data_IF_184719202019
#
_entry.id   IF_184719202019
#
_cell.length_a   1.000
_cell.length_b   1.000
_cell.length_c   1.000
_cell.angle_alpha   90.00
_cell.angle_beta   90.00
_cell.angle_gamma   90.00
#
_symmetry.space_group_name_H-M   'P 1'
#
loop_
_entity.id
_entity.type
_entity.pdbx_description
1 polymer ?
#
# COMPACT_ATOMS: atom_id res chain seq x y z
N UNK A 1 8.32 -84.84 -12.08
CA UNK A 1 8.38 -83.16 -11.23
C UNK A 1 8.10 -82.64 -12.47
N UNK A 2 7.55 -81.64 -12.16
CA UNK A 2 6.57 -80.51 -12.60
C UNK A 2 7.32 -79.01 -12.24
N UNK A 3 7.76 -78.44 -12.95
CA UNK A 3 8.57 -77.14 -12.64
C UNK A 3 7.30 -76.26 -12.82
N UNK A 4 7.24 -75.47 -11.55
CA UNK A 4 5.80 -74.00 -11.31
C UNK A 4 6.71 -72.78 -12.08
N UNK A 5 5.99 -72.80 -13.06
CA UNK A 5 6.72 -71.31 -13.87
C UNK A 5 5.88 -69.84 -13.08
N UNK A 6 7.02 -69.21 -11.97
CA UNK A 6 6.45 -67.62 -11.66
C UNK A 6 6.10 -67.25 -12.46
N UNK A 7 4.60 -66.81 -12.52
CA UNK A 7 4.31 -65.29 -13.30
C UNK A 7 4.49 -64.52 -12.59
N UNK A 8 5.34 -63.48 -12.69
CA UNK A 8 5.78 -61.87 -11.72
C UNK A 8 4.74 -61.10 -12.58
N UNK A 9 3.60 -60.72 -12.50
CA UNK A 9 2.57 -59.51 -12.82
C UNK A 9 3.46 -58.07 -11.95
N UNK A 10 3.95 -57.59 -13.00
CA UNK A 10 4.66 -56.17 -12.89
C UNK A 10 3.17 -54.89 -12.58
N UNK A 11 3.09 -54.65 -12.03
CA UNK A 11 1.92 -53.51 -11.98
C UNK A 11 2.76 -52.28 -12.00
N UNK A 12 2.08 -51.92 -13.52
CA UNK A 12 2.59 -50.29 -13.69
C UNK A 12 1.30 -49.28 -12.77
N UNK A 13 1.69 -48.92 -11.81
CA UNK A 13 0.49 -47.60 -11.47
C UNK A 13 1.35 -46.40 -11.67
N UNK A 14 0.43 -45.90 -13.21
CA UNK A 14 0.11 -44.57 -13.62
C UNK A 14 0.05 -43.82 -12.48
N UNK A 15 0.45 -43.11 -11.48
CA UNK A 15 0.51 -41.56 -11.19
C UNK A 15 -0.37 -40.74 -12.12
N UNK A 16 -1.55 -40.45 -11.92
CA UNK A 16 -2.13 -39.58 -12.57
C UNK A 16 -1.57 -38.13 -11.50
N UNK A 17 -0.92 -37.29 -12.29
CA UNK A 17 -0.22 -36.12 -11.87
C UNK A 17 -1.54 -35.49 -12.17
N UNK A 18 -2.36 -34.98 -10.81
CA UNK A 18 -3.47 -34.17 -11.29
C UNK A 18 -2.74 -33.05 -10.90
N UNK A 19 -2.63 -32.11 -12.27
CA UNK A 19 -1.90 -30.67 -12.52
C UNK A 19 -3.37 -30.52 -11.39
N UNK A 20 -2.61 -29.71 -10.57
CA UNK A 20 -3.61 -28.73 -9.74
C UNK A 20 -3.27 -27.84 -10.48
N UNK A 21 -4.13 -27.02 -11.38
CA UNK A 21 -4.42 -26.08 -11.92
C UNK A 21 -4.72 -25.11 -10.38
N UNK A 22 -3.69 -23.84 -10.36
CA UNK A 22 -3.44 -22.67 -9.57
C UNK A 22 -4.68 -22.22 -10.24
N UNK A 23 -6.00 -21.80 -9.96
CA UNK A 23 -7.16 -21.21 -10.26
C UNK A 23 -6.36 -19.70 -9.66
N UNK A 24 -5.91 -19.26 -10.99
CA UNK A 24 -5.86 -17.42 -10.71
C UNK A 24 -6.82 -16.96 -10.07
N UNK A 25 -6.75 -17.00 -8.89
CA UNK A 25 -8.33 -16.59 -7.94
C UNK A 25 -8.53 -14.93 -8.52
N UNK A 26 -9.42 -14.93 -9.53
CA UNK A 26 -10.34 -14.07 -9.72
C UNK A 26 -10.91 -12.76 -9.04
N UNK A 27 -10.26 -12.16 -8.73
CA UNK A 27 -10.17 -10.92 -7.90
C UNK A 27 -11.05 -9.92 -8.39
N UNK A 28 -12.72 -10.07 -8.00
CA UNK A 28 -13.53 -8.65 -8.73
C UNK A 28 -13.84 -7.63 -7.48
N UNK A 29 -13.32 -6.67 -7.58
CA UNK A 29 -13.90 -5.06 -6.89
C UNK A 29 -14.94 -5.04 -6.71
N UNK A 30 -15.92 -4.86 -5.41
CA UNK A 30 -17.07 -3.75 -5.73
C UNK A 30 -16.88 -2.29 -6.10
N UNK A 31 -17.86 -1.90 -6.98
CA UNK A 31 -17.87 -0.77 -7.68
C UNK A 31 -17.53 0.01 -6.61
N UNK A 32 -17.48 0.10 -5.41
CA UNK A 32 -17.07 0.98 -4.57
C UNK A 32 -15.74 0.91 -3.76
N UNK A 33 -15.13 -0.13 -3.98
CA UNK A 33 -13.75 -0.43 -3.95
C UNK A 33 -12.74 -0.20 -4.84
N UNK A 34 -13.09 -0.85 -6.44
CA UNK A 34 -13.05 0.15 -7.54
C UNK A 34 -12.79 1.96 -7.07
N UNK A 35 -14.20 2.36 -7.25
CA UNK A 35 -14.21 3.25 -7.39
C UNK A 35 -12.95 4.43 -5.98
N UNK A 36 -12.64 3.69 -4.72
CA UNK A 36 -11.65 4.23 -3.86
C UNK A 36 -10.31 3.77 -4.42
N UNK A 37 -9.44 2.91 -5.04
CA UNK A 37 -8.52 2.92 -5.68
C UNK A 37 -7.76 3.84 -6.00
N UNK A 38 -6.73 3.91 -5.71
CA UNK A 38 -5.83 4.85 -6.69
C UNK A 38 -5.88 4.73 -7.99
N UNK A 39 -5.66 5.95 -8.70
CA UNK A 39 -5.92 5.77 -10.42
C UNK A 39 -4.77 4.60 -11.05
N UNK A 40 -3.43 4.45 -10.97
CA UNK A 40 -3.02 3.91 -11.82
C UNK A 40 -3.77 2.05 -11.18
N UNK A 41 -4.46 1.71 -9.89
CA UNK A 41 -4.93 0.84 -9.92
C UNK A 41 -6.15 0.32 -10.89
N UNK A 42 -7.41 1.30 -10.80
CA UNK A 42 -8.36 1.25 -11.42
C UNK A 42 -7.90 1.59 -13.07
N UNK A 43 -6.98 2.17 -13.85
CA UNK A 43 -6.49 1.76 -15.09
C UNK A 43 -6.05 0.65 -15.09
N UNK A 44 -5.08 0.09 -14.42
CA UNK A 44 -4.53 -1.64 -14.52
C UNK A 44 -5.72 -2.00 -14.32
N UNK A 45 -6.63 -2.38 -13.90
CA UNK A 45 -7.53 -3.50 -13.85
C UNK A 45 -8.48 -3.96 -15.03
N UNK A 46 -8.85 -2.65 -15.26
CA UNK A 46 -9.77 -2.42 -16.72
C UNK A 46 -9.08 -2.80 -17.66
N UNK A 47 -7.41 -3.08 -17.61
CA UNK A 47 -7.00 -3.60 -19.04
C UNK A 47 -6.86 -5.04 -18.90
N UNK A 48 -7.44 -5.91 -17.41
CA UNK A 48 -7.07 -7.38 -17.23
C UNK A 48 -8.66 -7.71 -17.98
N UNK A 49 -8.56 -9.15 -18.02
CA UNK A 49 -10.01 -9.60 -18.82
C UNK A 49 -11.08 -9.98 -17.96
N UNK A 50 -10.99 -9.82 -16.93
CA UNK A 50 -11.72 -9.90 -16.27
C UNK A 50 -12.46 -8.45 -15.32
N UNK A 51 -11.39 -7.25 -15.40
CA UNK A 51 -12.00 -6.03 -15.50
C UNK A 51 -12.76 -5.47 -16.77
N UNK A 52 -12.08 -5.66 -18.22
CA UNK A 52 -12.84 -5.48 -19.32
C UNK A 52 -14.12 -5.80 -19.23
N UNK A 53 -14.78 -6.80 -18.14
CA UNK A 53 -16.07 -7.65 -18.10
C UNK A 53 -16.74 -6.57 -17.31
N UNK A 54 -16.69 -6.33 -16.20
CA UNK A 54 -16.75 -5.20 -15.29
C UNK A 54 -17.88 -4.14 -15.97
N UNK A 55 -19.03 -3.74 -15.24
CA UNK A 55 -19.88 -2.46 -16.43
C UNK A 55 -19.38 -1.06 -16.30
N UNK A 56 -17.88 -0.64 -14.97
CA UNK A 56 -17.74 0.58 -14.71
C UNK A 56 -16.58 0.09 -15.64
N UNK A 57 -15.36 -0.45 -16.24
CA UNK A 57 -15.07 -0.13 -17.50
C UNK A 57 -14.80 0.15 -18.40
N UNK A 58 -16.11 0.21 -19.18
CA UNK A 58 -16.38 0.08 -20.27
C UNK A 58 -16.58 2.24 -20.48
N UNK A 59 -16.53 2.58 -19.39
CA UNK A 59 -16.59 4.14 -19.07
C UNK A 59 -14.89 4.29 -18.51
N UNK A 60 -14.28 3.72 -18.20
CA UNK A 60 -13.17 3.91 -17.40
C UNK A 60 -12.33 5.24 -19.05
N UNK A 61 -12.02 6.24 -18.97
CA UNK A 61 -11.27 6.96 -19.93
C UNK A 61 -9.94 6.20 -20.55
N UNK A 62 -10.06 5.82 -21.60
CA UNK A 62 -8.85 5.23 -21.88
C UNK A 62 -7.95 6.26 -21.90
N UNK A 63 -7.98 7.64 -22.16
CA UNK A 63 -6.80 8.43 -21.60
C UNK A 63 -6.26 8.55 -20.52
N UNK A 64 -6.75 8.16 -19.71
CA UNK A 64 -6.11 7.98 -18.27
C UNK A 64 -5.58 6.47 -18.43
N UNK A 65 -6.09 5.28 -19.01
CA UNK A 65 -5.06 4.04 -18.92
C UNK A 65 -3.63 4.79 -20.05
N UNK A 66 -3.79 5.17 -20.30
CA UNK A 66 -2.59 5.45 -21.78
C UNK A 66 -1.89 6.77 -21.00
N UNK A 67 -2.16 7.70 -19.92
CA UNK A 67 -1.43 8.44 -19.39
C UNK A 67 -0.55 7.61 -18.19
N UNK A 68 -1.50 6.89 -17.57
CA UNK A 68 -1.04 5.67 -16.37
C UNK A 68 0.44 4.65 -17.20
N UNK A 69 0.36 4.60 -18.03
CA UNK A 69 1.03 3.68 -18.88
C UNK A 69 2.34 4.61 -19.27
N UNK A 70 1.97 5.54 -19.65
CA UNK A 70 3.01 6.45 -20.09
C UNK A 70 4.30 6.86 -18.53
N UNK A 71 3.22 7.67 -17.55
CA UNK A 71 4.19 7.50 -16.26
C UNK A 71 4.98 6.56 -15.59
N UNK A 72 4.44 5.27 -15.83
CA UNK A 72 5.25 4.16 -15.37
C UNK A 72 5.76 3.53 -16.00
N UNK A 73 5.50 3.55 -16.79
CA UNK A 73 6.33 2.41 -18.49
C UNK A 73 5.37 0.85 -17.77
N UNK A 74 5.24 0.16 -19.13
CA UNK A 74 4.64 -0.75 -19.65
C UNK A 74 4.89 -1.82 -18.48
N UNK A 75 6.02 -2.38 -18.32
CA UNK A 75 6.39 -3.26 -18.02
C UNK A 75 6.37 -3.57 -15.99
N UNK A 76 6.23 -2.47 -15.77
CA UNK A 76 5.73 -1.82 -13.77
C UNK A 76 4.69 -2.15 -14.23
N UNK A 77 3.58 -1.08 -14.89
CA UNK A 77 2.30 -1.26 -14.89
C UNK A 77 1.85 -2.38 -15.05
N UNK A 78 2.19 -3.36 -15.84
CA UNK A 78 1.23 -4.59 -15.94
C UNK A 78 1.49 -5.47 -14.95
N UNK A 79 2.53 -5.49 -14.06
CA UNK A 79 3.12 -5.85 -12.39
C UNK A 79 1.88 -5.33 -11.04
N UNK A 80 1.54 -4.47 -11.78
CA UNK A 80 0.32 -3.58 -10.37
C UNK A 80 -1.09 -4.32 -10.18
N UNK A 81 -1.62 -5.44 -10.85
CA UNK A 81 -2.70 -5.82 -10.84
C UNK A 81 -2.33 -6.64 -9.47
N UNK A 82 -1.74 -7.54 -8.82
CA UNK A 82 -1.29 -7.89 -7.60
C UNK A 82 -1.23 -6.92 -6.34
N UNK A 83 -0.44 -5.87 -6.30
CA UNK A 83 -0.64 -5.04 -5.72
C UNK A 83 -1.84 -4.10 -5.16
N UNK A 84 -2.41 -4.00 -6.51
CA UNK A 84 -4.06 -2.89 -6.66
C UNK A 84 -4.81 -4.18 -5.52
N UNK A 85 -4.85 -5.56 -5.85
CA UNK A 85 -5.91 -6.35 -5.18
C UNK A 85 -4.99 -6.56 -3.87
N UNK A 86 -3.90 -6.35 -3.41
CA UNK A 86 -3.30 -6.08 -1.89
C UNK A 86 -4.13 -5.33 -1.29
N UNK A 87 -4.16 -3.84 -1.67
CA UNK A 87 -4.58 -2.81 -1.32
C UNK A 87 -6.39 -3.14 -0.68
N UNK A 88 -6.55 -3.94 -1.04
CA UNK A 88 -8.74 -4.06 -1.30
C UNK A 88 -8.82 -5.40 -0.07
N UNK A 89 -7.70 -6.31 -0.07
CA UNK A 89 -7.88 -7.10 0.86
C UNK A 89 -7.09 -6.67 1.96
N UNK A 90 -5.89 -5.39 2.24
CA UNK A 90 -5.46 -5.05 3.43
C UNK A 90 -7.09 -4.06 3.84
N UNK A 91 -7.77 -3.33 3.00
CA UNK A 91 -9.10 -2.29 3.60
C UNK A 91 -9.93 -3.08 3.91
N UNK A 92 -10.16 -4.49 3.46
CA UNK A 92 -11.30 -5.71 3.65
C UNK A 92 -11.05 -6.14 5.48
N UNK A 93 -9.93 -6.50 5.58
CA UNK A 93 -9.17 -6.59 6.77
C UNK A 93 -9.74 -5.33 7.64
N UNK A 94 -9.13 -4.47 7.47
CA UNK A 94 -9.62 -3.07 8.63
C UNK A 94 -10.70 -3.00 8.90
N UNK A 95 -11.85 -3.40 7.99
CA UNK A 95 -13.32 -3.21 8.13
C UNK A 95 -13.83 -4.71 9.06
N UNK A 96 -13.33 -5.94 9.17
CA UNK A 96 -13.59 -6.46 9.27
C UNK A 96 -13.36 -7.10 11.02
N UNK A 97 -14.57 -7.82 11.59
CA UNK A 97 -14.64 -8.01 12.62
C UNK A 97 -14.08 -9.51 13.36
N UNK A 98 -14.45 -10.47 12.10
CA UNK A 98 -14.43 -11.62 12.50
C UNK A 98 -13.18 -11.75 12.24
N UNK A 99 -12.11 -12.65 13.46
CA UNK A 99 -10.96 -12.80 13.71
C UNK A 99 -9.84 -13.60 12.57
N UNK A 100 -11.02 -14.94 11.87
CA UNK A 100 -10.64 -16.09 11.17
C UNK A 100 -10.36 -15.03 9.79
N UNK A 101 -11.61 -14.33 9.35
CA UNK A 101 -11.99 -13.58 8.02
C UNK A 101 -10.74 -12.72 7.90
N UNK A 102 -10.02 -11.52 9.23
CA UNK A 102 -9.39 -11.10 8.96
C UNK A 102 -8.08 -11.57 8.90
N UNK A 103 -8.01 -12.65 9.53
CA UNK A 103 -6.30 -13.07 9.45
C UNK A 103 -6.57 -13.66 7.59
N UNK A 104 -7.55 -14.19 7.18
CA UNK A 104 -7.23 -14.85 5.52
C UNK A 104 -6.98 -13.23 4.90
N UNK A 105 -7.45 -12.37 5.10
CA UNK A 105 -7.78 -11.22 4.42
C UNK A 105 -6.28 -10.62 4.07
N UNK A 106 -5.89 -10.41 5.65
CA UNK A 106 -4.01 -10.10 5.93
C UNK A 106 -3.07 -10.95 5.06
N UNK A 107 -3.90 -12.28 5.16
CA UNK A 107 -2.33 -13.22 4.48
C UNK A 107 -2.65 -12.84 3.02
N UNK A 108 -3.97 -12.74 2.08
CA UNK A 108 -4.42 -12.49 0.82
C UNK A 108 -3.06 -11.38 0.49
N UNK A 109 -3.67 -10.33 1.47
CA UNK A 109 -2.84 -8.89 1.00
C UNK A 109 -1.32 -9.16 1.29
N UNK A 110 -0.71 -9.72 2.17
CA UNK A 110 0.38 -9.87 2.06
C UNK A 110 1.03 -10.71 1.08
N UNK A 111 0.45 -11.47 0.41
CA UNK A 111 1.03 -12.33 -0.72
C UNK A 111 1.18 -11.66 -2.17
N UNK A 112 -0.49 -10.89 -1.98
CA UNK A 112 0.00 -10.17 -3.45
C UNK A 112 0.60 -8.90 -3.07
N UNK A 113 0.95 -8.42 -2.04
CA UNK A 113 1.63 -7.15 -2.07
C UNK A 113 3.45 -7.65 -2.31
N UNK A 114 3.58 -8.47 -1.56
CA UNK A 114 4.91 -9.08 -2.35
C UNK A 114 5.45 -9.99 -2.88
N UNK A 115 4.36 -10.92 -3.99
CA UNK A 115 4.54 -10.88 -5.15
C UNK A 115 4.61 -9.72 -5.94
N UNK A 116 4.26 -8.82 -6.18
CA UNK A 116 4.82 -7.52 -6.47
C UNK A 116 6.16 -6.84 -6.46
N UNK A 117 6.27 -6.85 -5.37
CA UNK A 117 7.46 -5.93 -4.73
C UNK A 117 8.24 -7.32 -5.36
N UNK A 118 8.82 -8.47 -4.97
CA UNK A 118 9.91 -9.57 -5.65
C UNK A 118 10.20 -9.02 -7.15
N UNK A 119 9.12 -8.61 -8.08
CA UNK A 119 8.90 -8.78 -9.43
C UNK A 119 9.35 -6.95 -10.04
N UNK A 120 8.98 -6.24 -9.26
CA UNK A 120 9.61 -5.10 -9.77
C UNK A 120 11.04 -4.44 -9.95
N UNK A 121 11.25 -3.77 -10.42
CA UNK A 121 12.58 -2.76 -10.08
C UNK A 121 12.47 -1.82 -8.54
N UNK A 122 13.73 -2.02 -7.76
CA UNK A 122 13.80 -1.81 -6.40
C UNK A 122 13.80 -0.19 -6.79
N UNK A 123 14.64 0.17 -7.81
CA UNK A 123 14.62 1.93 -8.04
C UNK A 123 13.66 2.50 -8.74
N UNK A 124 12.96 2.18 -9.26
CA UNK A 124 11.42 2.80 -9.50
C UNK A 124 10.45 3.18 -8.54
N UNK A 125 10.24 4.25 -8.84
CA UNK A 125 9.71 5.19 -7.87
C UNK A 125 8.39 4.42 -7.19
N UNK A 126 7.59 3.88 -8.19
CA UNK A 126 6.25 3.19 -7.54
C UNK A 126 6.42 2.02 -6.95
N UNK A 127 7.53 1.57 -6.40
CA UNK A 127 8.25 0.44 -5.59
C UNK A 127 8.41 0.92 -4.14
N UNK A 128 7.97 2.67 -3.83
CA UNK A 128 7.73 3.05 -2.68
C UNK A 128 6.71 3.01 -1.73
N UNK A 129 5.67 3.09 -3.13
CA UNK A 129 3.82 2.79 -2.73
C UNK A 129 3.77 1.60 -2.64
N UNK A 130 4.47 0.50 -3.05
CA UNK A 130 4.34 -0.80 -2.80
C UNK A 130 4.79 -1.16 -1.26
N UNK A 131 5.82 -0.90 -1.05
CA UNK A 131 6.59 -0.98 0.26
C UNK A 131 6.01 -0.71 1.33
N UNK A 132 5.54 0.62 1.11
CA UNK A 132 4.24 1.21 2.44
C UNK A 132 2.88 0.61 2.17
N UNK A 133 2.62 0.30 1.12
CA UNK A 133 1.51 -0.73 1.36
C UNK A 133 1.90 -2.19 2.38
N UNK A 134 2.69 -2.74 1.81
CA UNK A 134 3.36 -4.03 2.85
C UNK A 134 3.78 -3.78 3.86
N UNK A 135 4.00 -3.01 4.33
CA UNK A 135 4.66 -1.91 6.17
C UNK A 135 3.05 -1.85 6.38
N UNK A 136 1.86 -1.51 5.67
CA UNK A 136 0.79 -1.38 6.49
C UNK A 136 0.00 -2.87 6.80
N UNK A 137 0.37 -3.45 6.10
CA UNK A 137 -0.30 -5.29 5.92
C UNK A 137 0.77 -5.41 7.42
N UNK A 138 1.81 -5.32 7.45
CA UNK A 138 2.47 -5.89 8.49
C UNK A 138 1.73 -5.09 10.01
N UNK A 139 1.60 -3.83 10.10
CA UNK A 139 1.03 -3.35 10.98
C UNK A 139 -0.67 -3.88 11.41
N UNK A 140 -1.19 -4.16 10.44
CA UNK A 140 -2.46 -4.16 11.03
C UNK A 140 -2.24 -6.06 10.70
N UNK A 141 -0.93 -6.80 10.90
CA UNK A 141 -0.78 -7.84 11.78
C UNK A 141 0.17 -7.75 12.53
N UNK A 142 -0.34 -6.79 13.44
CA UNK A 142 0.42 -6.18 14.69
C UNK A 142 2.01 -6.83 14.97
N UNK A 143 2.80 -6.67 13.77
CA UNK A 143 3.81 -6.74 13.38
C UNK A 143 4.96 -5.55 12.99
N UNK A 144 4.58 -5.25 14.24
CA UNK A 144 5.83 -3.78 13.87
C UNK A 144 7.30 -3.56 13.61
N UNK A 145 7.77 -4.52 14.05
CA UNK A 145 9.20 -5.00 13.60
C UNK A 145 9.19 -4.81 12.03
N UNK A 146 8.59 -6.04 11.14
CA UNK A 146 8.39 -5.78 9.66
C UNK A 146 7.90 -4.44 9.16
N UNK A 147 6.77 -4.03 9.60
CA UNK A 147 6.39 -2.38 9.21
C UNK A 147 7.54 -1.42 9.43
N UNK A 148 8.42 -1.59 10.50
CA UNK A 148 9.60 -0.42 10.84
C UNK A 148 10.55 -0.82 9.83
N UNK A 149 10.91 -1.86 9.66
CA UNK A 149 12.08 -2.75 8.70
C UNK A 149 11.66 -2.06 6.96
N UNK A 150 10.52 -2.53 6.98
CA UNK A 150 9.85 -2.18 5.30
C UNK A 150 10.15 -0.69 5.30
N UNK A 151 9.50 -0.31 5.88
CA UNK A 151 9.62 1.67 5.57
C UNK A 151 11.16 1.88 6.06
N UNK A 152 12.14 1.74 6.45
CA UNK A 152 13.07 1.79 6.81
C UNK A 152 14.38 1.65 5.15
N UNK A 153 13.52 0.52 4.87
CA UNK A 153 14.32 -0.20 3.53
C UNK A 153 14.08 0.92 2.71
N UNK A 154 12.86 1.21 2.32
CA UNK A 154 12.10 2.03 1.04
C UNK A 154 12.51 3.66 1.72
N UNK A 155 12.88 4.24 2.44
CA UNK A 155 13.42 5.25 3.17
C UNK A 155 14.95 5.53 2.30
N UNK A 156 15.72 3.90 2.67
CA UNK A 156 16.73 3.71 2.56
C UNK A 156 17.27 3.71 0.52
N UNK A 157 15.99 3.06 0.23
CA UNK A 157 16.02 2.99 -1.54
C UNK A 157 15.99 4.42 -1.58
N UNK A 158 14.70 5.23 -1.57
CA UNK A 158 14.60 6.68 -2.08
C UNK A 158 14.26 7.46 -1.22
N UNK A 159 15.62 8.22 -0.86
CA UNK A 159 15.60 9.22 0.43
C UNK A 159 15.14 10.30 0.43
N UNK A 160 14.66 10.87 -0.97
CA UNK A 160 13.91 11.80 -1.24
C UNK A 160 12.25 11.73 -1.59
N UNK A 161 11.64 10.43 -1.05
CA UNK A 161 10.42 9.99 -0.82
C UNK A 161 10.20 10.28 0.08
N UNK A 162 8.87 11.23 0.21
CA UNK A 162 8.02 11.62 1.15
C UNK A 162 7.67 10.97 2.42
N UNK A 163 6.43 9.83 1.33
CA UNK A 163 5.54 8.66 1.58
C UNK A 163 6.22 7.94 2.91
N UNK A 164 7.50 6.68 2.97
CA UNK A 164 8.08 6.10 3.68
C UNK A 164 8.23 7.14 4.58
N UNK A 165 8.63 8.29 4.75
CA UNK A 165 8.84 8.77 5.90
C UNK A 165 7.42 8.89 6.75
N UNK A 166 6.69 9.51 5.91
CA UNK A 166 5.25 10.04 6.34
C UNK A 166 4.51 8.34 7.55
N UNK A 167 4.56 7.40 6.57
CA UNK A 167 4.48 6.06 6.84
C UNK A 167 4.72 5.98 8.15
N UNK A 168 6.24 5.67 8.65
CA UNK A 168 7.05 5.21 9.53
C UNK A 168 6.32 6.77 10.41
N UNK A 169 6.24 7.66 10.44
CA UNK A 169 6.27 8.97 11.57
C UNK A 169 4.42 8.52 11.86
N UNK A 170 3.71 8.16 11.23
CA UNK A 170 2.19 7.81 11.38
C UNK A 170 2.37 6.29 12.71
N UNK A 171 2.86 5.83 11.91
CA UNK A 171 2.80 4.14 13.02
C UNK A 171 3.53 4.81 14.00
N UNK A 172 4.58 5.46 14.20
CA UNK A 172 4.93 5.69 15.57
C UNK A 172 3.90 6.48 16.42
N UNK A 173 3.31 7.35 15.61
CA UNK A 173 2.67 8.42 16.52
C UNK A 173 0.83 7.54 16.51
N UNK A 174 0.65 7.01 16.31
CA UNK A 174 -0.53 6.03 16.50
C UNK A 174 -0.06 5.27 17.79
N UNK A 175 1.41 4.87 18.33
CA UNK A 175 1.51 4.37 18.86
C UNK A 175 1.78 4.76 20.59
N UNK A 176 1.71 6.35 20.33
CA UNK A 176 2.30 7.39 21.15
C UNK A 176 4.06 7.45 21.04
N UNK A 177 4.23 6.87 20.54
CA UNK A 177 6.09 7.04 20.38
C UNK A 177 6.58 8.24 19.13
N UNK A 178 5.85 9.79 20.17
CA UNK A 178 5.69 10.79 19.69
C UNK A 178 7.23 11.44 19.17
N UNK A 179 8.44 10.87 19.93
CA UNK A 179 10.06 11.72 19.91
C UNK A 179 10.52 10.84 18.47
N UNK A 180 10.03 9.17 18.23
CA UNK A 180 10.49 8.98 17.10
C UNK A 180 9.86 9.47 15.76
N UNK A 181 8.35 9.39 15.93
CA UNK A 181 7.65 10.17 14.81
C UNK A 181 8.31 11.49 14.87
N UNK A 182 8.50 12.63 15.58
CA UNK A 182 9.28 13.28 15.15
C UNK A 182 10.68 13.67 14.86
N UNK A 183 11.47 12.71 14.83
CA UNK A 183 13.30 12.27 14.74
C UNK A 183 12.94 12.03 13.06
N UNK A 184 11.74 11.09 12.61
CA UNK A 184 11.50 10.46 11.61
C UNK A 184 11.13 11.74 10.29
N UNK A 185 10.04 12.67 11.02
CA UNK A 185 9.55 13.50 9.95
C UNK A 185 10.46 14.61 9.65
N UNK A 186 11.59 14.58 10.93
CA UNK A 186 12.82 15.71 10.71
C UNK A 186 14.23 15.30 9.36
N UNK A 187 13.88 13.83 9.96
CA UNK A 187 14.77 13.23 8.48
C UNK A 187 14.10 13.61 7.22
N UNK A 188 12.89 13.39 7.06
CA UNK A 188 12.32 13.47 5.76
C UNK A 188 12.31 14.65 5.26
N UNK A 189 12.20 15.98 6.22
CA UNK A 189 11.95 17.46 6.06
C UNK A 189 13.46 17.81 5.81
N UNK A 190 14.66 17.32 6.31
CA UNK A 190 15.88 17.64 5.50
C UNK A 190 16.38 16.85 4.45
N UNK A 191 15.61 15.63 4.40
CA UNK A 191 15.74 14.86 2.78
C UNK A 191 15.16 15.27 1.76
N UNK A 192 13.94 16.31 2.00
CA UNK A 192 12.94 16.76 0.68
C UNK A 192 13.21 18.50 1.20
N UNK A 193 14.27 18.79 1.52
CA UNK A 193 14.80 20.08 1.55
C UNK A 193 13.35 21.19 1.95
N UNK A 194 12.65 20.99 2.97
CA UNK A 194 11.68 21.26 3.70
C UNK A 194 10.73 21.81 2.34
N UNK A 195 10.57 20.96 1.66
CA UNK A 195 9.55 21.08 0.21
C UNK A 195 8.21 20.37 0.37
N UNK A 196 8.20 19.47 0.94
CA UNK A 196 7.30 18.37 0.92
C UNK A 196 6.01 18.47 1.88
N UNK A 197 4.93 18.81 0.94
CA UNK A 197 3.94 19.44 1.78
C UNK A 197 3.21 18.40 2.72
N UNK A 198 3.47 16.93 2.17
CA UNK A 198 3.02 15.85 3.30
C UNK A 198 3.64 15.79 4.27
N UNK A 199 5.62 16.06 4.56
CA UNK A 199 5.98 16.07 5.39
C UNK A 199 5.55 17.11 7.05
N UNK A 200 5.37 18.43 5.99
CA UNK A 200 5.04 19.18 6.66
C UNK A 200 3.96 19.53 7.59
N UNK A 201 2.87 18.79 6.69
CA UNK A 201 1.43 18.44 7.18
C UNK A 201 1.58 17.29 8.27
N UNK A 202 2.06 16.16 8.14
CA UNK A 202 2.37 15.27 9.13
C UNK A 202 2.55 15.74 10.48
N UNK A 203 3.88 16.61 10.18
CA UNK A 203 4.84 17.13 11.31
C UNK A 203 3.82 17.96 11.75
N UNK A 204 3.04 18.67 11.31
CA UNK A 204 1.73 19.68 12.12
C UNK A 204 0.62 19.08 13.02
N UNK A 205 0.26 17.70 12.47
CA UNK A 205 -0.28 16.63 13.18
C UNK A 205 0.30 16.36 14.52
N UNK A 206 1.73 15.66 14.20
CA UNK A 206 2.55 15.64 15.54
C UNK A 206 2.12 16.29 16.44
N UNK A 207 2.95 17.99 16.18
CA UNK A 207 2.78 18.93 17.19
C UNK A 207 1.90 19.11 17.67
N UNK A 208 0.23 19.24 17.15
CA UNK A 208 -0.94 19.00 17.87
C UNK A 208 -0.67 18.34 18.80
N UNK A 209 -0.26 16.78 18.43
CA UNK A 209 -0.83 16.12 19.36
C UNK A 209 0.43 16.37 21.03
N UNK A 210 1.27 16.41 20.13
CA UNK A 210 2.17 17.60 21.31
C UNK A 210 2.21 18.20 22.06
N UNK A 211 0.99 19.40 21.82
CA UNK A 211 0.40 20.29 22.43
C UNK A 211 1.53 21.34 21.95
N UNK A 212 2.27 21.45 21.12
CA UNK A 212 3.23 22.23 20.46
C UNK A 212 2.58 23.16 19.32
N UNK A 213 1.63 23.79 19.87
CA UNK A 213 0.70 24.55 19.03
C UNK A 213 1.24 25.67 18.15
N UNK A 214 2.23 26.53 18.22
CA UNK A 214 2.33 27.29 18.24
C UNK A 214 3.68 27.21 16.37
N UNK A 215 4.39 26.11 16.11
CA UNK A 215 5.12 24.89 15.70
C UNK A 215 4.17 24.59 14.72
N UNK A 216 2.93 23.93 15.39
CA UNK A 216 1.68 23.02 14.45
C UNK A 216 1.50 23.92 13.55
N UNK A 217 0.63 25.02 14.07
CA UNK A 217 0.41 26.41 13.06
C UNK A 217 1.28 25.96 11.67
N UNK A 218 2.70 27.06 12.16
CA UNK A 218 3.71 26.91 10.98
C UNK A 218 4.13 26.10 10.43
N UNK A 219 4.09 24.80 10.66
CA UNK A 219 3.98 23.71 9.81
C UNK A 219 2.78 23.27 8.40
N UNK A 220 1.54 23.85 9.59
CA UNK A 220 0.17 23.69 8.34
C UNK A 220 0.31 24.91 7.59
N UNK A 221 0.26 25.98 7.18
CA UNK A 221 0.45 27.23 7.02
C UNK A 221 1.86 26.55 5.54
N UNK A 222 3.03 26.46 6.18
CA UNK A 222 4.11 25.85 5.17
C UNK A 222 3.45 24.01 4.22
N UNK A 223 2.57 23.43 4.94
CA UNK A 223 1.82 22.31 4.46
C UNK A 223 0.76 22.73 3.11
N UNK A 224 0.39 23.43 3.29
CA UNK A 224 -0.56 24.60 2.07
C UNK A 224 -0.64 25.79 1.72
N UNK A 225 0.22 26.18 1.81
CA UNK A 225 1.32 27.04 0.64
C UNK A 225 2.05 25.93 0.28
N UNK A 226 2.42 25.15 0.19
CA UNK A 226 2.95 23.73 -0.75
C UNK A 226 1.87 23.22 -1.67
N UNK A 227 0.87 23.32 -1.12
CA UNK A 227 -0.36 22.33 -2.00
C UNK A 227 -1.30 20.79 -1.21
N UNK A 228 -0.60 21.06 -0.04
CA UNK A 228 -1.41 19.74 0.42
C UNK A 228 -3.22 19.83 0.45
N UNK A 229 -3.96 19.33 -0.56
CA UNK A 229 -5.12 18.93 -0.55
C UNK A 229 -6.06 19.26 0.42
N UNK A 230 -5.84 18.22 1.86
CA UNK A 230 -6.70 17.86 2.64
C UNK A 230 -6.49 19.12 4.11
N UNK A 231 -7.62 19.66 4.50
CA UNK A 231 -7.81 20.79 5.22
C UNK A 231 -8.04 20.50 6.94
N UNK A 232 -7.51 18.70 6.80
CA UNK A 232 -7.47 18.34 8.48
C UNK A 232 -6.69 18.96 9.60
N UNK A 233 -5.76 19.19 8.77
CA UNK A 233 -4.94 19.68 10.28
C UNK A 233 -5.46 21.16 10.56
N UNK A 234 -5.61 22.04 9.79
CA UNK A 234 -6.54 23.55 10.01
C UNK A 234 -7.63 23.70 10.56
N UNK A 235 -8.58 22.30 10.20
CA UNK A 235 -9.74 22.30 11.07
C UNK A 235 -9.06 21.72 12.20
N UNK A 236 -8.81 21.12 12.68
CA UNK A 236 -8.24 20.72 13.95
C UNK A 236 -7.67 21.59 14.50
N UNK A 237 -6.40 22.60 14.55
CA UNK A 237 -6.28 23.70 14.82
C UNK A 237 -7.39 25.19 14.83
N UNK A 238 -8.30 25.08 14.13
CA UNK A 238 -9.78 25.49 14.81
C UNK A 238 -10.30 25.29 15.88
N UNK A 239 -10.57 24.16 15.80
CA UNK A 239 -11.53 23.71 16.52
C UNK A 239 -10.62 23.71 18.38
N UNK A 240 -9.24 23.95 18.68
CA UNK A 240 -8.45 24.05 19.40
C UNK A 240 -8.37 25.34 19.58
N UNK A 241 -9.09 26.21 18.93
CA UNK A 241 -8.80 27.70 19.03
C UNK A 241 -7.38 28.34 18.96
N UNK A 242 -6.39 27.51 18.36
CA UNK A 242 -5.13 27.39 17.58
C UNK A 242 -4.73 27.94 16.26
N UNK A 243 -5.94 28.19 15.12
CA UNK A 243 -5.85 28.64 14.24
C UNK A 243 -5.63 30.39 14.15
N UNK A 244 -4.81 31.17 13.81
CA UNK A 244 -5.27 32.48 13.74
C UNK A 244 -6.10 33.09 13.05
N UNK A 245 -6.69 33.87 13.73
CA UNK A 245 -7.97 34.75 12.87
C UNK A 245 -7.92 35.23 11.44
N UNK A 246 -8.92 35.13 10.83
CA UNK A 246 -8.66 36.07 9.58
C UNK A 246 -7.94 35.57 8.18
N UNK A 247 -7.26 34.16 8.91
CA UNK A 247 -6.64 33.37 7.43
C UNK A 247 -7.08 32.05 6.75
#
# INVERSE_FOLDING_TARGET
>A
MARLKSLTRLTLLLGALVATSAHAYEFVPTTSEFAAWPRHCQARYVTTDIGKQQPWATQFPQTIVDQQIADIGWDTFERLHHYCAGIIWLNRARMERDLAAKRFDLRNARSEVQFTYDRLDKQHPITTNVMIVLAQVCQASDDYGCAQDTLEQAIALHPQAAGPYSALAVMYRDRKQFDKAKDVLMRGDAATEGKSSEINYNLGLLLVDMKDYDSAVERAKRAYELGYPLPGLRNKLVRLDKWPQGE
#
